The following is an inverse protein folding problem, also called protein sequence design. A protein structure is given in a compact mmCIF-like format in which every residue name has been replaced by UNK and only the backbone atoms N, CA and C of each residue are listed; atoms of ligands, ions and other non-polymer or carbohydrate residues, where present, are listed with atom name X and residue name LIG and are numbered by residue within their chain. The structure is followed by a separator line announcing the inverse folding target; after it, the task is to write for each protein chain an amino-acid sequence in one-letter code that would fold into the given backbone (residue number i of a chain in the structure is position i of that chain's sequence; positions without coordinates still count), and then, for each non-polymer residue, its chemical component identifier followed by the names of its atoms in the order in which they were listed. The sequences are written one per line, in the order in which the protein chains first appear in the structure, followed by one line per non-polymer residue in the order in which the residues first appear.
data_IF_890349286959
#
_entry.id   IF_890349286959
#
_cell.length_a   1.000
_cell.length_b   1.000
_cell.length_c   1.000
_cell.angle_alpha   90.00
_cell.angle_beta   90.00
_cell.angle_gamma   90.00
#
_symmetry.space_group_name_H-M   'P 1'
#
loop_
_entity.id
_entity.type
_entity.pdbx_description
1 polymer ?
#
# COMPACT_ATOMS: atom_id res chain seq x y z
N UNK A 1 -11.65 -45.12 -3.21
CA UNK A 1 -12.35 -43.98 -3.18
C UNK A 1 -12.40 -42.93 -2.23
N UNK A 2 -12.07 -43.59 -0.59
CA UNK A 2 -12.67 -43.06 0.51
C UNK A 2 -11.37 -42.20 0.64
N UNK A 3 -10.10 -41.81 0.48
CA UNK A 3 -8.80 -41.70 0.85
C UNK A 3 -8.77 -40.26 -0.17
N UNK A 4 -8.89 -40.61 -1.59
CA UNK A 4 -9.49 -39.45 -2.35
C UNK A 4 -10.19 -37.99 -2.04
N UNK A 5 -11.18 -38.07 -1.14
CA UNK A 5 -12.38 -37.57 -0.66
C UNK A 5 -11.97 -36.84 0.02
N UNK A 6 -11.14 -37.43 1.22
CA UNK A 6 -9.92 -36.58 2.11
C UNK A 6 -9.23 -35.43 1.84
N UNK A 7 -8.28 -36.43 0.93
CA UNK A 7 -7.22 -35.17 0.40
C UNK A 7 -7.68 -33.55 -0.30
N UNK A 8 -9.06 -34.19 -0.92
CA UNK A 8 -9.62 -33.05 -1.32
C UNK A 8 -10.22 -32.19 -0.40
N UNK A 9 -10.80 -32.51 0.54
CA UNK A 9 -11.36 -31.43 1.58
C UNK A 9 -10.37 -30.70 2.70
N UNK A 10 -9.32 -31.27 2.37
CA UNK A 10 -7.80 -30.77 3.40
C UNK A 10 -7.33 -29.61 2.80
N UNK A 11 -7.42 -29.58 1.02
CA UNK A 11 -7.12 -28.52 0.18
C UNK A 11 -8.11 -27.21 0.08
N UNK A 12 -8.93 -27.10 0.82
CA UNK A 12 -10.41 -26.36 0.30
C UNK A 12 -10.56 -25.60 2.21
N UNK A 13 -9.59 -25.74 3.10
CA UNK A 13 -9.65 -25.25 4.29
C UNK A 13 -7.95 -23.97 4.06
N UNK A 14 -6.87 -24.55 3.33
CA UNK A 14 -5.78 -23.51 3.73
C UNK A 14 -6.24 -21.96 2.79
N UNK A 15 -6.91 -22.11 1.81
CA UNK A 15 -7.40 -20.83 1.26
C UNK A 15 -8.01 -20.22 1.88
N UNK A 16 -8.95 -20.53 2.81
CA UNK A 16 -10.14 -19.77 3.75
C UNK A 16 -9.07 -19.11 4.55
N UNK A 17 -8.06 -20.02 5.41
CA UNK A 17 -7.37 -19.22 6.43
C UNK A 17 -6.23 -18.24 6.15
N UNK A 18 -6.07 -18.29 4.87
CA UNK A 18 -4.83 -16.98 4.52
C UNK A 18 -5.53 -15.82 4.13
N UNK A 19 -7.33 -15.81 3.67
CA UNK A 19 -7.45 -14.31 3.62
C UNK A 19 -8.21 -14.21 4.86
N UNK A 20 -9.12 -14.63 5.77
CA UNK A 20 -8.67 -14.45 6.95
C UNK A 20 -7.40 -13.35 8.04
N UNK A 21 -6.50 -14.36 8.06
CA UNK A 21 -5.22 -14.00 8.03
C UNK A 21 -5.11 -12.46 8.13
N UNK A 22 -5.37 -12.50 6.19
CA UNK A 22 -4.88 -10.83 5.94
C UNK A 22 -5.89 -9.47 6.22
N UNK A 23 -7.42 -10.44 5.93
CA UNK A 23 -8.20 -9.53 7.05
C UNK A 23 -7.74 -9.05 7.84
N UNK A 24 -7.45 -9.75 8.73
CA UNK A 24 -6.91 -9.37 10.35
C UNK A 24 -5.79 -8.69 10.88
N UNK A 25 -5.36 -8.29 9.61
CA UNK A 25 -3.89 -7.59 9.45
C UNK A 25 -4.51 -6.53 9.15
N UNK A 26 -4.83 -6.37 8.42
CA UNK A 26 -5.62 -4.53 7.47
C UNK A 26 -6.29 -4.50 8.72
N UNK A 27 -7.12 -4.65 9.42
CA UNK A 27 -8.44 -4.72 10.73
C UNK A 27 -6.95 -3.69 11.72
N UNK A 28 -6.49 -4.58 12.00
CA UNK A 28 -4.97 -4.22 12.89
C UNK A 28 -4.86 -2.97 12.40
N UNK A 29 -4.13 -2.82 11.12
CA UNK A 29 -3.24 -1.80 10.43
C UNK A 29 -4.10 -0.48 11.08
N UNK A 30 -5.46 -0.70 10.96
CA UNK A 30 -6.48 0.74 10.81
C UNK A 30 -7.03 0.59 12.42
N UNK A 31 -6.93 -0.29 13.06
CA UNK A 31 -7.07 -0.21 14.07
C UNK A 31 -5.72 0.68 15.33
N UNK A 32 -4.46 0.05 14.90
CA UNK A 32 -3.67 1.33 15.59
C UNK A 32 -2.86 2.45 14.26
N UNK A 33 -3.46 2.89 13.38
CA UNK A 33 -3.79 3.89 12.44
C UNK A 33 -4.57 4.98 12.99
N UNK A 34 -5.78 4.48 13.46
CA UNK A 34 -6.49 5.38 14.30
C UNK A 34 -6.13 5.76 15.99
N UNK A 35 -5.34 4.98 16.29
CA UNK A 35 -4.71 5.45 17.28
C UNK A 35 -3.24 6.15 17.46
N UNK A 36 -2.87 6.49 16.69
CA UNK A 36 -1.79 6.93 15.98
C UNK A 36 -0.43 6.36 16.29
N UNK A 37 -0.45 4.86 16.06
CA UNK A 37 0.60 3.99 16.63
C UNK A 37 1.18 3.24 14.99
N UNK A 38 2.03 4.29 14.07
CA UNK A 38 2.20 3.98 12.99
C UNK A 38 3.67 2.99 12.93
N UNK A 39 4.22 2.76 14.26
CA UNK A 39 5.09 1.17 14.24
C UNK A 39 4.59 0.31 14.33
N UNK A 40 3.44 0.03 14.43
CA UNK A 40 2.67 -1.23 15.16
C UNK A 40 1.71 -1.46 13.27
N UNK A 41 0.79 -0.19 12.84
CA UNK A 41 0.79 0.19 11.73
C UNK A 41 1.79 -0.65 10.70
N UNK A 42 3.03 -0.13 10.61
CA UNK A 42 3.90 -0.96 9.37
C UNK A 42 4.48 -2.53 9.60
N UNK A 43 4.20 -2.69 10.75
CA UNK A 43 4.66 -4.13 11.65
C UNK A 43 3.18 -5.12 10.36
N UNK A 44 1.83 -4.35 10.87
CA UNK A 44 0.32 -5.40 10.65
C UNK A 44 0.47 -5.33 8.92
N UNK A 45 0.95 -4.00 8.88
CA UNK A 45 0.78 -3.56 6.97
C UNK A 45 2.03 -4.99 6.32
N UNK A 46 3.25 -5.21 7.12
CA UNK A 46 4.37 -6.09 6.09
C UNK A 46 3.44 -7.65 6.53
N UNK A 47 3.17 -7.88 7.38
CA UNK A 47 1.94 -9.18 7.81
C UNK A 47 1.01 -9.24 6.84
N UNK A 48 0.18 -8.65 6.50
CA UNK A 48 -1.02 -8.29 5.57
C UNK A 48 -0.19 -8.70 3.88
N UNK A 49 0.97 -7.58 3.65
CA UNK A 49 1.72 -7.49 2.54
C UNK A 49 2.27 -8.99 2.11
N UNK A 50 3.02 -9.85 3.03
CA UNK A 50 3.40 -11.07 2.94
C UNK A 50 2.03 -12.27 2.38
N UNK A 51 0.75 -11.98 3.09
CA UNK A 51 -0.14 -12.83 2.67
C UNK A 51 -0.86 -12.35 1.10
N UNK A 52 -1.00 -10.71 0.70
CA UNK A 52 -1.20 -10.44 0.17
C UNK A 52 -0.82 -10.83 -1.62
N UNK A 53 0.50 -11.35 -1.45
CA UNK A 53 1.22 -12.04 -2.70
C UNK A 53 0.48 -12.24 -3.87
N UNK A 54 -0.56 -12.89 -3.73
CA UNK A 54 -1.20 -13.90 -4.81
C UNK A 54 -2.68 -12.94 -5.07
N UNK A 55 -2.22 -11.77 -4.54
CA UNK A 55 -3.74 -10.93 -4.87
C UNK A 55 -3.30 -8.92 -4.56
N UNK A 56 -3.05 -8.90 -6.27
CA UNK A 56 -1.90 -7.81 -6.09
C UNK A 56 -3.12 -6.19 -6.25
N UNK A 57 -4.36 -6.77 -6.12
CA UNK A 57 -5.25 -5.44 -5.50
C UNK A 57 -5.54 -5.03 -4.35
N UNK A 58 -4.66 -5.50 -3.54
CA UNK A 58 -4.70 -5.24 -2.41
C UNK A 58 -3.73 -4.66 -1.79
N UNK A 59 -2.21 -4.64 -2.41
CA UNK A 59 -1.25 -4.09 -2.43
C UNK A 59 -1.82 -2.22 -2.99
N UNK A 60 -1.95 -1.04 -3.27
CA UNK A 60 -2.10 -0.30 -3.20
C UNK A 60 -3.03 0.29 -1.93
N UNK A 61 -4.18 -0.49 -1.45
CA UNK A 61 -4.46 0.22 -0.06
C UNK A 61 -3.71 -0.16 1.14
N UNK A 62 -2.56 -1.65 0.85
CA UNK A 62 -1.16 -0.95 1.97
C UNK A 62 -0.36 -0.19 1.58
N UNK A 63 -0.15 -0.01 0.68
CA UNK A 63 0.85 1.32 0.39
C UNK A 63 0.12 2.27 0.81
N UNK A 64 -1.19 2.83 0.46
CA UNK A 64 -1.74 4.19 0.92
C UNK A 64 -1.62 4.23 2.29
N UNK A 65 -2.06 3.37 3.16
CA UNK A 65 -1.81 3.44 4.74
C UNK A 65 -0.54 3.86 5.22
N UNK A 66 0.36 2.60 4.79
CA UNK A 66 2.12 3.29 5.03
C UNK A 66 2.86 4.73 4.23
N UNK A 67 1.80 4.94 3.44
CA UNK A 67 2.44 6.44 2.71
C UNK A 67 1.75 7.23 3.85
N UNK A 68 0.75 7.14 4.51
CA UNK A 68 -0.31 7.98 5.31
C UNK A 68 0.69 8.15 6.65
N UNK A 69 1.10 6.88 7.44
CA UNK A 69 2.19 6.46 8.82
C UNK A 69 3.34 7.20 8.23
N UNK A 70 3.55 7.30 7.18
CA UNK A 70 5.24 7.84 6.95
C UNK A 70 5.41 9.26 6.89
N UNK A 71 3.67 10.08 6.49
CA UNK A 71 3.62 11.26 6.40
C UNK A 71 3.58 12.05 8.26
N UNK A 72 3.11 11.15 8.86
CA UNK A 72 2.59 11.02 10.47
C UNK A 72 3.94 11.39 11.22
N UNK A 73 5.07 10.26 10.41
CA UNK A 73 6.51 10.29 11.41
C UNK A 73 7.27 11.38 10.50
N UNK A 74 6.96 12.30 9.89
CA UNK A 74 7.45 13.09 9.11
C UNK A 74 8.68 12.64 7.92
N UNK A 75 8.35 11.90 7.71
CA UNK A 75 8.93 11.09 6.31
C UNK A 75 8.47 11.24 5.29
N UNK A 76 8.57 12.39 4.71
CA UNK A 76 8.26 13.23 3.53
C UNK A 76 8.48 12.73 2.27
N UNK A 77 9.65 12.14 2.31
CA UNK A 77 9.68 11.50 1.23
C UNK A 77 9.84 10.39 0.75
N UNK A 78 9.73 9.33 1.64
CA UNK A 78 9.53 7.66 2.26
C UNK A 78 7.61 7.77 1.34
N UNK A 79 7.02 9.31 1.89
CA UNK A 79 5.65 8.84 1.93
C UNK A 79 5.74 9.23 -0.03
N UNK A 80 6.23 10.48 -0.16
CA UNK A 80 5.92 10.92 -1.55
C UNK A 80 6.22 9.43 -2.37
N UNK A 81 7.69 9.03 -2.34
CA UNK A 81 7.94 8.09 -3.09
C UNK A 81 6.57 6.80 -3.43
N UNK A 82 6.14 6.20 -2.14
CA UNK A 82 5.16 5.33 -1.65
C UNK A 82 4.07 5.90 -2.64
N UNK A 83 3.62 7.28 -2.60
CA UNK A 83 2.01 7.56 -3.23
C UNK A 83 2.44 7.44 -5.11
N UNK A 84 3.65 7.87 -4.71
CA UNK A 84 4.14 7.71 -6.74
C UNK A 84 4.05 6.25 -6.94
N UNK A 85 4.68 5.61 -6.30
CA UNK A 85 4.57 4.17 -6.57
C UNK A 85 3.12 3.66 -6.75
N UNK A 86 2.05 3.82 -6.02
CA UNK A 86 0.42 3.47 -6.60
C UNK A 86 0.22 4.16 -7.40
N UNK A 87 0.44 5.16 -7.57
CA UNK A 87 -0.20 5.69 -9.01
C UNK A 87 0.93 5.28 -10.40
N UNK A 88 2.04 4.88 -10.35
CA UNK A 88 2.61 4.47 -11.30
C UNK A 88 1.62 2.47 -11.62
N UNK A 89 1.91 1.71 -10.61
CA UNK A 89 1.67 0.74 -10.76
C UNK A 89 -0.07 0.23 -10.76
N UNK A 90 -0.79 1.04 -9.94
CA UNK A 90 -1.78 0.87 -10.14
C UNK A 90 -2.76 2.27 -10.57
N UNK A 91 -2.94 2.69 -11.82
CA UNK A 91 -3.43 3.83 -11.77
C UNK A 91 -4.59 4.35 -11.52
N UNK A 92 -5.15 2.98 -12.16
CA UNK A 92 -6.88 3.39 -11.92
C UNK A 92 -7.55 2.88 -10.54
N UNK A 93 -7.13 2.51 -9.61
CA UNK A 93 -7.30 2.19 -8.08
C UNK A 93 -7.65 3.82 -7.67
N UNK A 94 -8.69 3.17 -6.77
CA UNK A 94 -8.97 4.54 -5.61
C UNK A 94 -7.83 5.12 -4.57
N UNK A 95 -7.09 4.34 -4.52
CA UNK A 95 -5.70 4.41 -3.48
C UNK A 95 -4.90 4.81 -4.69
N UNK A 96 -5.17 5.01 -5.78
CA UNK A 96 -4.07 6.42 -6.70
C UNK A 96 -4.72 7.87 -6.50
N UNK A 97 -6.14 7.77 -6.84
CA UNK A 97 -6.50 8.92 -6.64
C UNK A 97 -6.58 9.60 -5.27
N UNK A 98 -6.98 8.76 -3.94
CA UNK A 98 -6.21 9.25 -2.74
C UNK A 98 -4.65 9.72 -2.56
N UNK A 99 -4.02 8.96 -2.97
CA UNK A 99 -2.38 8.98 -3.11
C UNK A 99 -2.07 10.47 -4.03
N UNK A 100 -2.57 10.53 -5.04
CA UNK A 100 -2.45 11.96 -5.79
C UNK A 100 -2.64 12.98 -5.24
N UNK A 101 -4.04 13.15 -4.02
CA UNK A 101 -4.43 14.17 -3.60
C UNK A 101 -3.55 14.61 -2.32
N UNK A 102 -3.00 13.34 -1.50
CA UNK A 102 -1.86 13.38 -0.58
C UNK A 102 -0.16 14.42 -1.12
N UNK A 103 -0.16 13.94 -2.54
CA UNK A 103 1.14 14.76 -3.16
C UNK A 103 0.67 15.63 -3.02
N UNK A 104 -0.27 16.25 -3.57
CA UNK A 104 -1.06 17.62 -3.98
C UNK A 104 -0.93 18.35 -2.43
N UNK A 105 -1.17 17.76 -1.22
CA UNK A 105 -1.46 18.26 -0.04
C UNK A 105 0.36 18.55 0.32
N UNK A 106 0.75 17.38 0.05
CA UNK A 106 2.67 18.00 0.32
C UNK A 106 3.16 18.64 -0.05
N UNK A 107 2.86 19.07 -1.67
CA UNK A 107 3.55 20.28 -2.60
C UNK A 107 2.90 21.19 -2.09
N UNK A 108 1.83 21.71 -1.44
CA UNK A 108 1.46 22.95 -0.80
C UNK A 108 2.02 23.10 0.37
N UNK A 109 2.40 22.21 1.50
CA UNK A 109 3.04 22.43 2.78
C UNK A 109 4.36 22.46 2.18
N UNK A 110 4.71 22.63 1.20
CA UNK A 110 6.27 22.95 1.16
C UNK A 110 7.67 21.71 1.35
N UNK A 111 6.42 20.14 1.54
CA UNK A 111 7.37 18.93 1.67
C UNK A 111 7.99 17.88 0.55
N UNK A 112 7.51 18.41 -0.33
CA UNK A 112 7.39 17.60 -2.06
C UNK A 112 7.67 19.34 -3.19
N UNK A 113 8.29 19.04 -3.65
CA UNK A 113 8.50 19.88 -5.08
C UNK A 113 8.23 18.47 -5.88
N UNK A 114 7.84 18.73 -6.86
CA UNK A 114 7.43 17.99 -8.42
C UNK A 114 8.56 18.65 -9.29
N UNK A 115 9.47 17.14 -9.52
CA UNK A 115 10.87 17.47 -10.21
C UNK A 115 10.22 18.05 -11.54
N UNK A 116 10.79 19.43 -11.74
CA UNK A 116 10.68 20.04 -13.15
C UNK A 116 11.40 19.77 -13.86
N UNK A 117 10.54 18.92 -15.38
CA UNK A 117 11.25 18.65 -16.03
C UNK A 117 11.83 19.78 -16.70
N UNK A 118 13.21 19.58 -16.83
CA UNK A 118 14.06 20.25 -18.09
C UNK A 118 13.62 19.93 -19.22
N UNK A 119 13.29 20.72 -19.65
CA UNK A 119 13.04 20.67 -21.00
C UNK A 119 14.01 21.45 -21.45
N UNK A 120 15.58 20.34 -22.01
CA UNK A 120 16.38 20.62 -22.39
C UNK A 120 15.84 21.39 -23.88
N UNK A 121 15.52 22.46 -24.06
CA UNK A 121 15.59 22.98 -25.56
C UNK A 121 16.98 22.27 -26.31
N UNK A 122 16.97 21.48 -27.18
CA UNK A 122 18.12 21.36 -28.25
C UNK A 122 18.08 22.47 -28.77
N UNK A 123 18.42 23.82 -28.47
CA UNK A 123 18.55 24.62 -29.34
C UNK A 123 19.76 24.01 -30.75
N UNK A 124 19.38 23.51 -31.97
CA UNK A 124 19.70 23.58 -32.75
C UNK A 124 20.67 24.37 -33.49
N UNK A 125 21.97 24.31 -33.55
CA UNK A 125 22.52 25.04 -34.22
C UNK A 125 22.38 25.64 -35.76
#
# INVERSE_FOLDING_TARGET
MRTLAILFLATLSVGCSSRSALDRHLDAAYTHYRNGDCDKVMLELSQAERRSRPRDNLQPEISLLRGQCLERQGLFVDAVETYRFIQARYPGSEYAFRGRARLETLRQLGHYQPEERVVTHLVKP
#
